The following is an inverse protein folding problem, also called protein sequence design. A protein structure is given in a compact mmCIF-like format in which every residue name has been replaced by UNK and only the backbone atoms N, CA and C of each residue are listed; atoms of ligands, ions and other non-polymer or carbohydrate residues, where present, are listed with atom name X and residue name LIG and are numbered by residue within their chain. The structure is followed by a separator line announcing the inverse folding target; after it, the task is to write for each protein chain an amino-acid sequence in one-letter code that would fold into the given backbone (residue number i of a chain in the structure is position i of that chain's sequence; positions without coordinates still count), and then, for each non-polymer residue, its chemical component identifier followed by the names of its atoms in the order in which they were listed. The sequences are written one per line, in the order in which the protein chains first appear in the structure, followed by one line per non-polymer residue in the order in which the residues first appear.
data_IF_798565022591
#
_entry.id   IF_798565022591
#
_cell.length_a   1.000
_cell.length_b   1.000
_cell.length_c   1.000
_cell.angle_alpha   90.00
_cell.angle_beta   90.00
_cell.angle_gamma   90.00
#
_symmetry.space_group_name_H-M   'P 1'
#
loop_
_entity.id
_entity.type
_entity.pdbx_description
1 polymer ?
#
# COMPACT_ATOMS: atom_id res chain seq x y z
N UNK A 1 24.22 33.44 -0.71
CA UNK A 1 23.25 34.84 -1.23
C UNK A 1 22.53 34.06 -2.61
N UNK A 2 23.63 33.96 -3.81
CA UNK A 2 22.48 33.53 -4.80
C UNK A 2 21.14 31.98 -4.37
N UNK A 3 21.50 31.57 -3.48
CA UNK A 3 20.37 30.29 -2.85
C UNK A 3 19.01 31.15 -2.70
N UNK A 4 19.53 32.03 -1.71
CA UNK A 4 18.30 33.24 -1.24
C UNK A 4 17.54 34.03 -2.43
N UNK A 5 18.42 34.31 -3.11
CA UNK A 5 17.79 35.34 -4.69
C UNK A 5 16.65 34.17 -5.24
N UNK A 6 17.81 32.99 -5.55
CA UNK A 6 16.68 31.65 -6.49
C UNK A 6 15.36 31.69 -5.49
N UNK A 7 15.42 31.56 -4.34
CA UNK A 7 14.53 31.20 -3.76
C UNK A 7 13.37 32.48 -3.66
N UNK A 8 14.06 33.70 -3.60
CA UNK A 8 13.34 34.79 -3.85
C UNK A 8 11.98 35.49 -5.08
N UNK A 9 12.97 34.72 -6.28
CA UNK A 9 12.64 34.59 -7.42
C UNK A 9 11.47 33.68 -7.49
N UNK A 10 11.61 32.43 -7.23
CA UNK A 10 11.11 31.29 -7.34
C UNK A 10 9.69 31.57 -6.72
N UNK A 11 9.72 32.05 -5.60
CA UNK A 11 8.71 32.62 -4.76
C UNK A 11 7.94 33.62 -5.02
N UNK A 12 8.08 34.36 -5.73
CA UNK A 12 7.31 35.74 -5.79
C UNK A 12 6.82 36.00 -7.43
N UNK A 13 7.34 34.85 -8.33
CA UNK A 13 7.61 35.26 -10.22
C UNK A 13 6.20 34.97 -10.29
N UNK A 14 5.23 35.17 -11.39
CA UNK A 14 4.24 34.90 -11.78
C UNK A 14 3.84 33.09 -12.34
N UNK A 15 4.86 32.74 -13.43
CA UNK A 15 5.64 30.70 -12.71
C UNK A 15 4.91 30.68 -11.64
N UNK A 16 5.68 31.02 -10.24
CA UNK A 16 5.18 30.55 -9.39
C UNK A 16 3.36 30.36 -8.76
N UNK A 17 3.02 31.56 -8.95
CA UNK A 17 1.76 32.30 -8.75
C UNK A 17 0.65 31.15 -9.61
N UNK A 18 1.15 31.20 -10.71
CA UNK A 18 0.12 30.35 -11.76
C UNK A 18 0.53 28.77 -11.81
N UNK A 19 1.97 28.13 -10.77
CA UNK A 19 1.85 26.96 -10.90
C UNK A 19 0.37 26.29 -9.40
N UNK A 20 0.76 27.62 -8.23
CA UNK A 20 0.10 27.17 -7.47
C UNK A 20 -1.45 27.00 -7.77
N UNK A 21 -1.76 28.08 -8.42
CA UNK A 21 -3.64 28.03 -8.64
C UNK A 21 -3.22 27.06 -9.68
N UNK A 22 -2.50 26.24 -10.23
CA UNK A 22 -2.87 24.88 -11.32
C UNK A 22 -2.94 24.03 -10.70
N UNK A 23 -1.73 23.57 -9.07
CA UNK A 23 -1.87 22.74 -8.05
C UNK A 23 -3.00 22.79 -7.07
N UNK A 24 -3.80 24.35 -7.10
CA UNK A 24 -4.79 23.88 -5.98
C UNK A 24 -6.00 23.64 -7.15
N UNK A 25 -5.95 23.94 -7.94
CA UNK A 25 -7.19 23.39 -8.82
C UNK A 25 -7.18 22.62 -9.34
N UNK A 26 -5.97 21.53 -9.35
CA UNK A 26 -5.93 20.21 -9.87
C UNK A 26 -6.55 19.30 -8.39
N UNK A 27 -5.82 20.08 -6.91
CA UNK A 27 -5.66 18.94 -5.68
C UNK A 27 -7.12 19.64 -5.32
N UNK A 28 -8.26 20.33 -6.14
CA UNK A 28 -9.18 20.76 -5.63
C UNK A 28 -10.46 19.43 -5.32
N UNK A 29 -11.28 19.47 -4.64
CA UNK A 29 -12.08 18.58 -4.24
C UNK A 29 -13.26 18.51 -5.20
N UNK A 30 -13.41 19.46 -5.78
CA UNK A 30 -14.84 19.25 -7.10
C UNK A 30 -14.11 18.52 -7.99
N UNK A 31 -12.51 19.37 -8.29
CA UNK A 31 -11.82 18.42 -9.35
C UNK A 31 -11.90 17.03 -9.75
N UNK A 32 -11.48 16.57 -7.68
CA UNK A 32 -11.30 15.59 -7.58
C UNK A 32 -12.55 14.43 -7.69
N UNK A 33 -13.72 15.45 -7.30
CA UNK A 33 -15.05 14.41 -7.80
C UNK A 33 -15.41 14.06 -9.22
N UNK A 34 -14.98 15.35 -9.51
CA UNK A 34 -15.47 15.33 -11.19
C UNK A 34 -14.74 13.94 -11.80
N UNK A 35 -13.28 13.84 -11.65
CA UNK A 35 -12.61 12.90 -12.30
C UNK A 35 -12.55 11.49 -11.40
N UNK A 36 -13.34 11.30 -10.74
CA UNK A 36 -13.98 10.09 -10.05
C UNK A 36 -15.08 9.86 -10.34
N UNK A 37 -15.94 10.81 -10.79
CA UNK A 37 -17.44 10.63 -11.50
C UNK A 37 -17.45 10.23 -12.74
N UNK A 38 -16.45 10.77 -13.42
CA UNK A 38 -15.79 10.49 -15.17
C UNK A 38 -15.23 9.08 -15.23
N UNK A 39 -14.35 8.31 -13.93
CA UNK A 39 -14.38 6.92 -14.07
C UNK A 39 -14.87 6.21 -13.63
N UNK A 40 -16.25 6.50 -12.70
CA UNK A 40 -17.39 5.70 -12.51
C UNK A 40 -18.47 5.39 -13.90
N UNK A 41 -18.49 6.60 -14.07
CA UNK A 41 -18.93 6.57 -15.80
C UNK A 41 -18.78 5.82 -16.80
N UNK A 42 -17.43 5.86 -16.75
CA UNK A 42 -16.88 5.02 -17.88
C UNK A 42 -16.52 3.31 -17.25
N UNK A 43 -16.73 3.06 -16.15
CA UNK A 43 -16.46 1.97 -15.49
C UNK A 43 -17.99 1.12 -16.03
N UNK A 44 -19.43 1.86 -15.63
CA UNK A 44 -20.21 1.73 -15.96
C UNK A 44 -20.65 1.46 -17.44
N UNK A 45 -20.06 2.32 -18.28
CA UNK A 45 -20.15 2.30 -19.90
C UNK A 45 -19.62 1.01 -20.08
N UNK A 46 -18.50 0.78 -19.77
CA UNK A 46 -17.51 -0.03 -19.83
C UNK A 46 -18.21 -1.75 -19.44
N UNK A 47 -19.19 -1.93 -18.72
CA UNK A 47 -19.93 -3.04 -17.37
C UNK A 47 -19.06 -3.96 -16.85
N UNK A 48 -17.69 -3.08 -16.22
CA UNK A 48 -16.83 -3.29 -15.24
C UNK A 48 -17.14 -3.50 -13.91
N UNK A 49 -16.75 -4.42 -13.11
CA UNK A 49 -16.87 -4.69 -11.72
C UNK A 49 -15.78 -3.57 -11.25
N UNK A 50 -16.22 -3.09 -9.97
CA UNK A 50 -15.42 -2.39 -9.19
C UNK A 50 -13.76 -3.35 -8.64
N UNK A 51 -12.95 -3.13 -9.11
CA UNK A 51 -11.20 -4.20 -8.74
C UNK A 51 -10.50 -3.16 -7.86
N UNK A 52 -10.00 -4.10 -6.81
CA UNK A 52 -9.49 -3.83 -5.43
C UNK A 52 -7.93 -4.93 -6.13
N UNK A 53 -6.59 -3.96 -6.29
CA UNK A 53 -5.52 -4.60 -5.87
C UNK A 53 -4.88 -4.78 -4.88
N UNK A 54 -4.66 -5.81 -4.46
CA UNK A 54 -4.02 -6.01 -2.83
C UNK A 54 -2.87 -6.60 -2.74
N UNK A 55 -1.65 -5.85 -3.09
CA UNK A 55 -0.21 -5.67 -3.36
C UNK A 55 0.30 -6.52 -1.43
N UNK A 56 0.60 -7.95 -1.68
CA UNK A 56 1.23 -8.88 -0.65
C UNK A 56 2.55 -9.09 -0.59
N UNK A 57 3.35 -8.33 0.17
CA UNK A 57 4.73 -8.43 0.77
C UNK A 57 4.90 -9.37 1.51
N UNK A 58 5.78 -10.70 1.77
CA UNK A 58 5.49 -11.35 2.62
C UNK A 58 6.65 -11.16 3.71
N UNK A 59 7.87 -9.90 4.23
CA UNK A 59 8.34 -9.42 5.25
C UNK A 59 7.90 -8.46 5.46
N UNK A 60 6.60 -8.01 5.17
CA UNK A 60 5.54 -6.09 5.33
C UNK A 60 4.80 -6.69 6.49
N UNK A 61 4.82 -6.04 7.89
CA UNK A 61 4.24 -6.31 9.07
C UNK A 61 2.41 -6.25 8.62
N UNK A 62 2.48 -4.32 7.95
CA UNK A 62 1.49 -4.23 7.32
C UNK A 62 0.58 -5.45 6.57
N UNK A 63 0.93 -6.06 5.89
CA UNK A 63 0.74 -7.49 4.82
C UNK A 63 -0.05 -8.23 5.44
N UNK A 64 1.03 -8.65 6.60
CA UNK A 64 0.64 -9.35 7.81
C UNK A 64 -0.70 -8.86 8.67
N UNK A 65 -0.90 -8.01 9.19
CA UNK A 65 -1.85 -6.73 9.37
C UNK A 65 -3.34 -7.03 8.45
N UNK A 66 -3.25 -6.85 7.40
CA UNK A 66 -4.34 -6.84 6.17
C UNK A 66 -4.40 -8.11 5.74
N UNK A 67 -4.22 -8.88 5.89
CA UNK A 67 -4.74 -10.42 5.05
C UNK A 67 -5.54 -10.74 5.95
N UNK A 68 -5.70 -10.34 7.50
CA UNK A 68 -6.93 -11.08 8.15
C UNK A 68 -8.16 -10.27 7.80
N UNK A 69 -7.86 -9.19 7.39
CA UNK A 69 -9.62 -8.47 6.89
C UNK A 69 -10.03 -8.81 5.64
N UNK A 70 -9.32 -9.56 4.51
CA UNK A 70 -9.51 -9.38 3.21
C UNK A 70 -10.50 -10.15 3.12
N UNK A 71 -10.95 -11.26 3.51
CA UNK A 71 -12.12 -11.92 3.81
C UNK A 71 -13.53 -11.90 3.90
N UNK A 72 -13.61 -10.27 5.02
CA UNK A 72 -13.80 -9.64 5.50
C UNK A 72 -14.79 -8.38 4.74
N UNK A 73 -13.38 -7.88 4.22
CA UNK A 73 -13.58 -7.00 2.95
C UNK A 73 -14.05 -7.56 1.71
N UNK A 74 -13.75 -8.83 1.19
CA UNK A 74 -14.76 -9.46 0.24
C UNK A 74 -16.07 -9.62 0.42
N UNK A 75 -16.56 -9.95 1.51
CA UNK A 75 -17.93 -10.38 2.04
C UNK A 75 -18.77 -9.21 2.11
N UNK A 76 -18.38 -8.00 1.97
CA UNK A 76 -18.50 -6.29 2.47
C UNK A 76 -18.97 -5.97 1.26
N UNK A 77 -18.37 -5.93 0.30
CA UNK A 77 -18.13 -5.03 -0.94
C UNK A 77 -18.27 -5.73 -2.02
N UNK A 78 -19.18 -5.07 -3.23
CA UNK A 78 -19.26 -6.27 -4.58
C UNK A 78 -18.25 -5.32 -5.30
N UNK A 79 -17.00 -6.15 -4.74
CA UNK A 79 -15.69 -5.89 -5.72
C UNK A 79 -14.79 -7.28 -6.48
N UNK A 80 -14.54 -6.70 -7.63
CA UNK A 80 -13.51 -8.29 -8.20
C UNK A 80 -11.90 -7.65 -7.10
N UNK A 81 -11.72 -8.51 -6.80
CA UNK A 81 -10.73 -9.03 -5.53
C UNK A 81 -9.43 -9.25 -6.01
N UNK A 82 -8.01 -8.94 -6.48
CA UNK A 82 -6.97 -9.73 -6.80
C UNK A 82 -5.62 -9.11 -5.74
N UNK A 83 -5.20 -10.43 -5.64
CA UNK A 83 -3.79 -10.63 -4.84
C UNK A 83 -2.93 -10.80 -5.64
N UNK A 84 -1.67 -9.79 -5.00
CA UNK A 84 0.04 -9.24 -6.26
C UNK A 84 0.83 -9.92 -5.25
N UNK A 85 1.55 -10.59 -5.21
CA UNK A 85 2.56 -11.07 -4.49
C UNK A 85 4.07 -10.05 -4.94
N UNK A 86 4.01 -9.26 -4.22
CA UNK A 86 5.46 -8.55 -4.37
C UNK A 86 6.87 -8.84 -3.92
N UNK A 87 7.62 -8.68 -4.63
CA UNK A 87 9.02 -8.68 -4.28
C UNK A 87 9.81 -7.96 -3.89
N UNK A 88 11.21 -8.22 -3.94
CA UNK A 88 12.28 -7.16 -3.27
C UNK A 88 12.20 -5.81 -4.08
N UNK A 89 12.19 -4.77 -2.51
CA UNK A 89 12.00 -3.36 -3.01
C UNK A 89 13.07 -2.91 -3.61
N UNK A 90 12.70 -1.57 -4.33
CA UNK A 90 13.98 -0.57 -4.90
C UNK A 90 14.51 -0.13 -4.06
N UNK A 91 15.68 -0.43 -3.49
CA UNK A 91 16.70 0.02 -2.28
C UNK A 91 16.93 1.89 -2.39
N UNK A 92 16.71 2.25 -3.53
CA UNK A 92 16.50 3.72 -3.69
C UNK A 92 15.06 4.15 -3.37
N UNK A 93 13.64 3.20 -3.34
CA UNK A 93 12.61 4.08 -2.29
C UNK A 93 12.24 4.39 -1.75
N UNK A 94 13.76 3.81 -0.28
CA UNK A 94 13.61 3.61 0.89
C UNK A 94 15.10 4.75 1.10
N UNK A 95 14.29 6.21 1.88
CA UNK A 95 15.33 7.10 2.16
C UNK A 95 16.21 6.79 3.61
N UNK A 96 15.41 6.41 4.51
CA UNK A 96 16.10 5.83 5.99
C UNK A 96 15.15 4.29 6.14
N UNK A 97 16.32 3.06 5.77
CA UNK A 97 15.47 2.00 5.58
C UNK A 97 15.31 1.12 7.31
N UNK A 98 16.36 1.41 7.77
CA UNK A 98 16.48 0.87 9.20
C UNK A 98 15.53 1.47 9.99
N UNK A 99 15.41 2.86 10.06
CA UNK A 99 13.91 3.59 10.51
C UNK A 99 12.90 3.16 10.33
N UNK A 100 12.69 3.12 8.79
CA UNK A 100 11.12 2.93 8.28
C UNK A 100 11.24 1.39 9.19
N UNK A 101 11.46 0.37 8.69
CA UNK A 101 11.31 -1.10 9.38
C UNK A 101 11.56 -1.43 10.86
N UNK A 102 11.91 -0.50 11.81
CA UNK A 102 11.75 -0.41 13.28
C UNK A 102 10.09 0.27 13.47
N UNK A 103 9.87 1.28 12.42
CA UNK A 103 8.69 2.11 13.22
C UNK A 103 7.49 1.19 12.53
N UNK A 104 7.39 0.44 11.02
CA UNK A 104 6.66 -0.45 10.32
C UNK A 104 6.12 -1.49 11.91
N UNK A 105 7.14 -2.00 12.37
CA UNK A 105 7.06 -3.40 13.11
C UNK A 105 6.48 -2.63 14.15
N UNK A 106 6.87 -1.47 14.90
CA UNK A 106 6.49 -0.99 16.19
C UNK A 106 5.02 -0.96 16.55
N UNK A 107 4.51 -0.05 14.91
CA UNK A 107 3.40 0.35 14.74
C UNK A 107 2.18 -0.59 14.79
N UNK A 108 2.69 -1.37 13.67
CA UNK A 108 1.84 -2.55 13.57
C UNK A 108 1.13 -3.42 15.12
N UNK A 109 2.45 -3.99 15.92
CA UNK A 109 2.10 -3.68 17.29
C UNK A 109 1.23 -2.83 17.91
N UNK A 110 1.13 -2.07 17.32
CA UNK A 110 0.13 -1.02 18.38
C UNK A 110 -0.99 -1.24 18.01
N UNK A 111 -1.30 -0.93 16.56
CA UNK A 111 -3.05 -0.70 16.02
C UNK A 111 -3.29 -2.39 15.83
N UNK A 112 -2.78 -3.21 15.66
CA UNK A 112 -3.33 -4.92 15.20
C UNK A 112 -4.15 -5.29 16.62
N UNK A 113 -3.97 -4.79 18.07
CA UNK A 113 -5.01 -5.38 19.20
C UNK A 113 -6.81 -4.61 18.62
N UNK A 114 -6.58 -3.10 18.30
CA UNK A 114 -7.77 -2.53 17.92
C UNK A 114 -8.63 -3.33 16.99
N UNK A 115 -7.46 -4.18 15.99
CA UNK A 115 -8.34 -5.01 14.87
C UNK A 115 -8.76 -6.59 15.01
N UNK A 116 -8.05 -6.83 16.58
CA UNK A 116 -8.26 -7.99 17.09
C UNK A 116 -7.40 -9.14 16.94
N UNK A 117 -6.63 -8.76 15.60
CA UNK A 117 -5.51 -9.27 15.47
C UNK A 117 -4.11 -10.26 16.34
N UNK A 118 -3.71 -10.95 16.93
CA UNK A 118 -2.14 -11.24 17.57
C UNK A 118 -1.34 -10.99 16.38
N UNK A 119 -0.48 -10.35 16.78
CA UNK A 119 0.68 -10.08 15.98
C UNK A 119 2.01 -10.14 16.90
N UNK A 120 2.48 -11.18 17.42
CA UNK A 120 3.61 -12.01 18.19
C UNK A 120 5.22 -11.82 17.16
N UNK A 121 5.10 -10.92 16.29
CA UNK A 121 6.28 -10.16 15.61
C UNK A 121 7.39 -9.68 16.45
N UNK A 122 8.83 -10.20 16.85
CA UNK A 122 9.29 -9.42 17.96
C UNK A 122 10.39 -8.63 17.08
N UNK A 123 10.46 -9.63 15.35
CA UNK A 123 11.68 -8.86 14.53
C UNK A 123 11.51 -9.13 13.06
N UNK A 124 11.91 -8.88 12.41
CA UNK A 124 11.74 -9.53 10.87
C UNK A 124 12.08 -10.42 10.68
N UNK A 125 11.17 -11.27 9.35
CA UNK A 125 11.18 -13.20 9.19
C UNK A 125 13.29 -12.71 8.48
N UNK A 126 13.72 -13.89 9.08
CA UNK A 126 15.06 -13.79 7.91
C UNK A 126 14.92 -14.52 6.89
N UNK A 127 15.82 -13.89 5.97
CA UNK A 127 15.84 -13.70 4.18
C UNK A 127 15.23 -15.15 3.76
N UNK A 128 16.07 -16.17 4.41
CA UNK A 128 15.69 -17.60 4.05
C UNK A 128 14.35 -17.95 4.06
N UNK A 129 13.78 -17.68 4.76
CA UNK A 129 11.91 -18.03 5.41
C UNK A 129 11.51 -17.61 4.44
N UNK A 130 11.68 -15.62 3.84
CA UNK A 130 11.04 -14.96 2.82
C UNK A 130 11.41 -15.53 1.56
N UNK A 131 12.02 -15.97 1.35
CA UNK A 131 12.48 -16.69 0.32
C UNK A 131 11.69 -18.04 0.02
N UNK A 132 11.31 -18.93 0.75
CA UNK A 132 10.80 -20.04 0.83
C UNK A 132 9.09 -19.76 0.71
N UNK A 133 8.85 -18.72 1.70
CA UNK A 133 7.00 -18.19 1.64
C UNK A 133 7.32 -17.24 0.23
N UNK A 134 7.71 -16.65 -0.31
CA UNK A 134 7.49 -16.36 -1.95
C UNK A 134 7.63 -17.39 -2.69
N UNK A 135 8.65 -18.43 -2.59
CA UNK A 135 8.42 -19.40 -3.77
C UNK A 135 7.09 -20.26 -3.20
N UNK A 136 6.43 -20.19 -1.93
CA UNK A 136 5.24 -20.89 -1.93
C UNK A 136 3.92 -20.20 -2.52
N UNK A 137 3.87 -19.13 -2.04
CA UNK A 137 3.03 -17.94 -3.01
C UNK A 137 2.72 -18.15 -4.16
N UNK A 138 3.91 -18.02 -4.71
CA UNK A 138 4.13 -17.94 -6.42
C UNK A 138 3.76 -19.20 -7.42
N UNK A 139 3.51 -20.28 -6.51
CA UNK A 139 3.15 -21.32 -7.14
C UNK A 139 1.79 -21.71 -6.72
N UNK A 140 1.00 -20.90 -5.80
CA UNK A 140 -0.56 -21.15 -5.29
C UNK A 140 -1.45 -20.27 -6.52
N UNK A 141 -2.73 -20.93 -6.20
CA UNK A 141 -3.65 -20.68 -7.28
C UNK A 141 -4.29 -19.01 -6.65
N UNK A 142 -5.06 -18.30 -7.51
CA UNK A 142 -5.39 -17.00 -7.28
C UNK A 142 -6.36 -17.04 -5.75
N UNK A 143 -7.37 -18.28 -5.88
CA UNK A 143 -8.36 -18.43 -5.03
C UNK A 143 -7.61 -19.09 -3.45
N UNK A 144 -6.43 -19.73 -3.99
CA UNK A 144 -5.91 -20.37 -2.10
C UNK A 144 -4.91 -19.17 -1.99
N UNK A 145 -4.62 -17.81 -2.66
CA UNK A 145 -3.48 -17.11 -2.53
C UNK A 145 -4.17 -16.61 -0.48
N UNK A 146 -4.71 -15.87 -0.66
CA UNK A 146 -4.75 -15.50 0.97
C UNK A 146 -4.84 -15.95 2.07
N UNK A 147 -5.50 -17.40 1.75
CA UNK A 147 -5.84 -18.22 3.07
C UNK A 147 -4.52 -19.18 2.99
N UNK A 148 -3.36 -19.35 2.27
CA UNK A 148 -2.07 -20.01 2.48
C UNK A 148 -1.35 -18.69 2.84
N UNK A 149 -1.31 -17.06 2.14
CA UNK A 149 -0.76 -16.70 2.85
C UNK A 149 -0.80 -16.28 4.42
N UNK A 150 -1.98 -16.13 4.70
CA UNK A 150 -2.39 -16.06 6.30
C UNK A 150 -1.95 -16.94 6.80
N UNK A 151 -1.47 -18.23 6.71
CA UNK A 151 -0.79 -19.57 7.03
C UNK A 151 0.97 -19.48 7.21
N UNK A 152 0.97 -19.07 5.86
CA UNK A 152 2.55 -18.76 5.76
C UNK A 152 2.81 -17.75 6.93
N UNK A 153 2.49 -16.43 6.81
CA UNK A 153 2.72 -15.69 7.47
C UNK A 153 2.57 -16.05 9.84
N UNK A 154 1.58 -16.41 10.11
CA UNK A 154 1.60 -17.42 11.34
C UNK A 154 3.08 -17.98 11.03
N UNK A 155 3.64 -18.88 10.75
CA UNK A 155 5.24 -19.73 10.87
C UNK A 155 5.99 -18.72 10.30
N UNK A 156 6.13 -17.72 9.79
CA UNK A 156 7.79 -16.55 9.74
C UNK A 156 7.47 -15.46 10.56
N UNK A 157 6.41 -15.00 11.16
CA UNK A 157 6.56 -13.76 11.74
C UNK A 157 6.58 -14.60 13.30
N UNK A 158 7.16 -15.95 13.77
CA UNK A 158 7.18 -16.37 14.93
C UNK A 158 8.61 -15.64 15.84
#
# INVERSE_FOLDING_TARGET
MLQAFRNFLTRRTFAYKARNKAMNMFSSFENFKAIRKKAEDSRKDANRPHEVLYFHKVDDPYSHLTIHFIEKFKSTYDVKFKSILVGEENPAALHEPSLYTDYCLEDVKRIAPFYGVDFPGIDYPKKDLVNKANAILSAVSEEEFESIAKQVLSLIHI
#
